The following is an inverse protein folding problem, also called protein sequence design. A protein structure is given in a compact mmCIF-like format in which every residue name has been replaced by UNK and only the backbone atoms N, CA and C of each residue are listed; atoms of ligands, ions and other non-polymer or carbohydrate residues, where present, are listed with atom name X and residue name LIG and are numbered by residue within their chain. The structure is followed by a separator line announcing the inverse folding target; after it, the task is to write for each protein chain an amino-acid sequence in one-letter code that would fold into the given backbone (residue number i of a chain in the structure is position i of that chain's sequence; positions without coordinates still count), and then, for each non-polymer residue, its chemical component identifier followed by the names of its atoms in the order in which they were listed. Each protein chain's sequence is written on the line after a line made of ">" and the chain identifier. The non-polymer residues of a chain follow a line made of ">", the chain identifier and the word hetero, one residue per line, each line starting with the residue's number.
data_IF_646573286294
#
_entry.id   IF_646573286294
#
_cell.length_a   1.000
_cell.length_b   1.000
_cell.length_c   1.000
_cell.angle_alpha   90.00
_cell.angle_beta   90.00
_cell.angle_gamma   90.00
#
_symmetry.space_group_name_H-M   'P 1'
#
loop_
_entity.id
_entity.type
_entity.pdbx_description
1 polymer ?
#
# COMPACT_ATOMS: atom_id res chain seq x y z
N UNK A 1 -28.96 -11.09 17.93
CA UNK A 1 -27.49 -10.77 18.61
C UNK A 1 -26.78 -11.79 19.66
N UNK A 2 -26.45 -12.71 19.12
CA UNK A 2 -25.29 -13.79 19.69
C UNK A 2 -24.28 -14.20 18.94
N UNK A 3 -23.09 -13.13 19.04
CA UNK A 3 -21.42 -14.05 18.86
C UNK A 3 -20.85 -12.46 18.55
N UNK A 4 -20.50 -12.02 20.08
CA UNK A 4 -19.91 -10.81 20.64
C UNK A 4 -18.66 -11.74 20.35
N UNK A 5 -17.88 -12.22 19.65
CA UNK A 5 -16.84 -12.88 19.80
C UNK A 5 -15.25 -11.96 20.52
N UNK A 6 -15.04 -12.59 21.56
CA UNK A 6 -14.51 -11.73 22.83
C UNK A 6 -12.93 -12.03 22.05
N UNK A 7 -12.85 -10.63 20.84
CA UNK A 7 -11.65 -10.93 20.37
C UNK A 7 -10.02 -10.63 21.09
N UNK A 8 -10.96 -10.36 22.62
CA UNK A 8 -9.68 -9.80 23.71
C UNK A 8 -9.62 -11.28 24.52
N UNK A 9 -10.07 -11.97 24.27
CA UNK A 9 -9.85 -13.35 24.84
C UNK A 9 -9.08 -14.73 24.52
N UNK A 10 -8.50 -14.23 22.64
CA UNK A 10 -7.90 -14.70 22.03
C UNK A 10 -6.02 -14.92 22.53
N UNK A 11 -5.94 -15.20 23.85
CA UNK A 11 -4.33 -14.71 24.23
C UNK A 11 -3.46 -15.56 23.36
N UNK A 12 -3.91 -16.56 22.36
CA UNK A 12 -3.08 -17.64 22.12
C UNK A 12 -2.89 -17.04 20.54
N UNK A 13 -3.61 -16.10 20.20
CA UNK A 13 -3.26 -15.15 18.87
C UNK A 13 -2.57 -14.15 19.40
N UNK A 14 -2.79 -13.64 20.22
CA UNK A 14 -1.99 -12.44 20.78
C UNK A 14 -0.55 -12.32 20.94
N UNK A 15 -0.20 -13.83 21.59
CA UNK A 15 0.98 -14.31 22.24
C UNK A 15 1.76 -14.93 20.71
N UNK A 16 1.11 -15.46 19.63
CA UNK A 16 2.04 -15.51 18.31
C UNK A 16 2.52 -14.13 17.61
N UNK A 17 1.18 -13.20 17.58
CA UNK A 17 1.87 -12.36 17.16
C UNK A 17 2.63 -11.42 18.05
N UNK A 18 2.37 -11.23 19.29
CA UNK A 18 3.36 -10.59 19.50
C UNK A 18 4.82 -11.16 19.46
N UNK A 19 4.92 -12.97 19.14
CA UNK A 19 6.57 -13.51 19.36
C UNK A 19 6.74 -13.28 17.92
N UNK A 20 6.22 -12.96 16.43
CA UNK A 20 6.21 -13.10 15.64
C UNK A 20 7.08 -11.61 15.57
N UNK A 21 6.45 -10.54 16.58
CA UNK A 21 6.89 -9.25 16.13
C UNK A 21 8.30 -9.18 16.71
N UNK A 22 8.20 -9.70 18.06
CA UNK A 22 9.60 -10.03 18.74
C UNK A 22 10.88 -10.42 17.81
N UNK A 23 10.47 -11.69 17.28
CA UNK A 23 11.48 -12.18 16.31
C UNK A 23 12.15 -11.83 15.08
N UNK A 24 11.05 -11.01 14.50
CA UNK A 24 11.21 -9.95 13.27
C UNK A 24 12.11 -8.82 13.43
N UNK A 25 12.14 -8.23 14.98
CA UNK A 25 12.63 -7.10 14.97
C UNK A 25 13.83 -7.09 15.98
N UNK A 26 13.99 -8.83 16.19
CA UNK A 26 15.70 -8.67 16.33
C UNK A 26 15.87 -9.23 15.46
N UNK A 27 15.90 -9.94 14.55
CA UNK A 27 16.49 -10.09 13.02
C UNK A 27 16.70 -8.83 12.71
N UNK A 28 16.05 -7.58 12.71
CA UNK A 28 16.08 -5.99 12.17
C UNK A 28 15.99 -6.09 10.65
N UNK A 29 16.73 -5.43 10.18
CA UNK A 29 16.52 -4.78 8.63
C UNK A 29 17.91 -5.44 8.11
N UNK A 30 17.87 -5.96 6.87
CA UNK A 30 19.14 -6.95 6.49
C UNK A 30 19.39 -6.15 4.77
N UNK A 31 20.56 -5.88 5.11
CA UNK A 31 20.75 -5.66 3.18
C UNK A 31 21.22 -7.11 2.25
N UNK A 32 20.75 -7.16 1.44
CA UNK A 32 21.70 -7.81 0.19
C UNK A 32 21.77 -7.48 -0.42
N UNK A 33 23.33 -7.45 -0.81
CA UNK A 33 23.91 -6.11 -2.01
C UNK A 33 23.60 -7.08 -3.40
N UNK A 34 23.39 -6.48 -4.41
CA UNK A 34 22.86 -6.66 -5.73
C UNK A 34 23.58 -5.99 -7.02
N UNK A 35 24.67 -6.16 -6.61
CA UNK A 35 25.48 -5.54 -8.06
C UNK A 35 25.62 -4.08 -7.81
N UNK A 36 25.01 -2.99 -8.28
CA UNK A 36 24.91 -1.46 -8.02
C UNK A 36 23.98 -1.11 -6.85
N UNK A 37 23.16 -1.91 -6.79
CA UNK A 37 22.12 -1.41 -6.03
C UNK A 37 21.60 -2.87 -4.30
N UNK A 38 21.00 -2.36 -3.14
CA UNK A 38 20.92 -3.24 -2.55
C UNK A 38 19.44 -3.21 -1.95
N UNK A 39 18.75 -5.00 -1.74
CA UNK A 39 18.00 -4.41 -1.54
C UNK A 39 17.35 -4.94 0.29
N UNK A 40 17.07 -4.05 0.89
CA UNK A 40 16.54 -3.67 2.28
C UNK A 40 14.95 -4.61 2.59
N UNK A 41 16.11 -5.79 3.28
CA UNK A 41 14.36 -6.64 3.85
C UNK A 41 14.40 -6.26 5.02
N UNK A 42 13.08 -5.36 5.00
CA UNK A 42 12.56 -4.81 6.36
C UNK A 42 12.09 -5.95 7.66
N UNK A 43 11.72 -5.68 8.75
CA UNK A 43 11.54 -6.54 9.73
C UNK A 43 9.90 -6.79 9.51
N UNK A 44 9.21 -6.15 8.99
CA UNK A 44 8.00 -6.47 8.11
C UNK A 44 7.72 -8.08 7.37
N UNK A 45 8.99 -8.20 6.26
CA UNK A 45 8.79 -9.02 5.74
C UNK A 45 8.52 -10.71 6.25
N UNK A 46 9.75 -10.35 7.30
CA UNK A 46 10.10 -11.46 8.03
C UNK A 46 8.62 -11.88 8.91
N UNK A 47 7.84 -10.68 9.02
CA UNK A 47 6.86 -11.19 10.15
C UNK A 47 5.36 -11.78 9.28
N UNK A 48 5.69 -11.20 8.13
CA UNK A 48 4.74 -11.79 7.46
C UNK A 48 5.01 -13.65 7.14
N UNK A 49 6.15 -13.70 6.45
CA UNK A 49 6.82 -15.34 6.26
C UNK A 49 6.18 -15.79 7.12
N UNK A 50 7.28 -15.46 8.12
CA UNK A 50 6.21 -16.15 9.57
C UNK A 50 5.59 -16.11 10.06
N UNK A 51 4.55 -15.01 9.98
CA UNK A 51 2.76 -15.66 9.96
C UNK A 51 2.23 -16.55 9.52
N UNK A 52 2.72 -16.60 7.90
CA UNK A 52 2.26 -17.47 6.93
C UNK A 52 2.34 -19.11 7.15
N UNK A 53 4.25 -18.92 7.31
CA UNK A 53 4.34 -20.01 8.22
C UNK A 53 3.77 -21.05 9.14
N UNK A 54 3.21 -19.86 10.34
CA UNK A 54 2.36 -20.96 11.34
C UNK A 54 0.61 -20.99 11.33
N UNK A 55 0.79 -19.86 10.18
CA UNK A 55 -0.89 -20.17 9.57
C UNK A 55 -0.90 -21.78 8.99
N UNK A 56 -0.08 -22.58 8.81
CA UNK A 56 -0.04 -23.70 7.71
C UNK A 56 0.11 -24.89 8.82
N UNK A 57 0.75 -24.44 10.34
CA UNK A 57 0.75 -25.35 10.85
C UNK A 57 -0.58 -25.56 12.08
N UNK A 58 -0.85 -27.28 12.99
CA UNK A 58 -2.06 -26.96 13.34
C UNK A 58 -2.24 -25.51 15.00
N UNK A 59 -1.06 -24.57 15.23
CA UNK A 59 -0.85 -23.66 16.20
C UNK A 59 -2.08 -22.77 16.06
N UNK A 60 -2.85 -22.64 14.85
CA UNK A 60 -3.93 -21.26 14.76
C UNK A 60 -4.87 -22.26 13.36
N UNK A 61 -6.10 -22.55 14.25
CA UNK A 61 -7.12 -22.38 14.29
C UNK A 61 -7.95 -21.99 12.82
N UNK A 62 -9.05 -22.44 12.35
CA UNK A 62 -9.86 -21.23 11.78
C UNK A 62 -10.19 -20.78 12.67
N UNK A 63 -10.83 -20.45 13.84
CA UNK A 63 -11.27 -19.79 14.48
C UNK A 63 -10.42 -18.91 14.47
N UNK A 64 -8.86 -18.83 14.79
CA UNK A 64 -7.56 -17.17 15.54
C UNK A 64 -7.68 -16.89 14.07
N UNK A 65 -8.07 -17.47 12.71
CA UNK A 65 -7.92 -16.90 11.73
C UNK A 65 -9.03 -15.89 11.07
N UNK A 66 -10.37 -16.31 11.44
CA UNK A 66 -11.34 -15.60 11.57
C UNK A 66 -11.37 -14.46 12.55
N UNK A 67 -10.63 -14.59 13.64
CA UNK A 67 -10.91 -13.90 14.54
C UNK A 67 -9.38 -11.90 14.32
N UNK A 68 -8.81 -13.02 13.39
CA UNK A 68 -7.84 -11.79 12.93
C UNK A 68 -8.16 -10.60 12.17
N UNK A 69 -9.05 -11.21 10.88
CA UNK A 69 -9.64 -9.79 10.17
C UNK A 69 -10.53 -9.25 10.62
N UNK A 70 -11.21 -8.51 11.95
CA UNK A 70 -11.84 -7.77 12.58
C UNK A 70 -10.32 -7.57 12.90
N UNK A 71 -9.49 -7.80 13.73
CA UNK A 71 -8.49 -7.33 14.50
C UNK A 71 -7.62 -6.23 13.59
N UNK A 72 -7.35 -6.97 13.14
CA UNK A 72 -6.66 -5.88 11.30
C UNK A 72 -7.11 -4.85 11.50
N UNK A 73 -8.50 -5.24 11.33
CA UNK A 73 -9.62 -3.84 11.32
C UNK A 73 -9.11 -2.52 12.68
N UNK A 74 -9.36 -3.15 13.34
CA UNK A 74 -9.31 -2.12 14.55
C UNK A 74 -7.53 -1.75 14.80
N UNK A 75 -6.69 -2.52 14.38
CA UNK A 75 -5.97 -1.31 14.44
C UNK A 75 -5.82 -0.22 13.25
N UNK A 76 -6.11 -1.14 12.04
CA UNK A 76 -6.47 -0.31 11.10
C UNK A 76 -6.66 0.85 11.04
N UNK A 77 -7.90 0.63 11.74
CA UNK A 77 -9.09 1.88 12.21
C UNK A 77 -7.94 3.14 13.55
N UNK A 78 -7.55 2.78 13.76
CA UNK A 78 -6.53 3.86 15.10
C UNK A 78 -5.35 4.75 14.05
N UNK A 79 -4.70 3.86 13.00
CA UNK A 79 -4.23 4.65 12.03
C UNK A 79 -5.26 4.98 11.13
N UNK A 80 -6.28 4.96 10.43
CA UNK A 80 -7.43 5.92 9.99
C UNK A 80 -7.46 7.24 10.42
N UNK A 81 -7.62 7.26 11.97
CA UNK A 81 -8.14 8.00 12.45
C UNK A 81 -6.98 9.01 12.73
N UNK A 82 -5.75 8.64 13.43
CA UNK A 82 -4.44 9.16 13.09
C UNK A 82 -4.53 10.03 11.93
N UNK A 83 -4.60 9.78 10.46
CA UNK A 83 -4.52 10.04 9.14
C UNK A 83 -6.30 11.37 9.47
N UNK A 84 -6.91 10.82 9.34
CA UNK A 84 -7.75 12.06 9.53
C UNK A 84 -7.74 13.16 10.15
N UNK A 85 -6.94 12.94 11.65
CA UNK A 85 -6.49 14.18 11.97
C UNK A 85 -5.03 14.97 11.66
N UNK A 86 -4.06 14.56 11.35
CA UNK A 86 -3.15 14.94 10.62
C UNK A 86 -3.68 15.66 8.75
N UNK A 87 -5.12 14.90 8.41
CA UNK A 87 -5.22 15.47 6.56
C UNK A 87 -5.85 17.23 6.93
N UNK A 88 -6.66 17.72 7.81
CA UNK A 88 -6.88 18.57 8.34
C UNK A 88 -6.27 19.77 8.05
N UNK A 89 -5.34 20.10 9.21
CA UNK A 89 -3.98 20.68 9.23
C UNK A 89 -3.21 21.33 8.06
N UNK A 90 -3.39 19.95 7.13
CA UNK A 90 -2.46 20.01 5.84
C UNK A 90 -3.07 20.98 4.91
N UNK A 91 -4.12 20.82 4.70
CA UNK A 91 -4.57 21.53 3.85
C UNK A 91 -3.96 22.74 3.11
N UNK A 92 -3.58 23.29 3.91
CA UNK A 92 -3.06 25.07 3.07
C UNK A 92 -1.50 24.45 2.92
N UNK A 93 -0.91 23.33 3.23
CA UNK A 93 0.06 22.95 2.84
C UNK A 93 -0.09 22.55 1.41
N UNK A 94 -1.42 21.84 1.15
CA UNK A 94 -1.22 21.38 0.00
C UNK A 94 -1.54 22.32 -1.24
N UNK A 95 -2.10 23.33 -0.63
CA UNK A 95 -2.78 24.36 -1.50
C UNK A 95 -1.50 25.19 -1.81
N UNK A 96 -0.49 25.46 -1.10
CA UNK A 96 0.72 26.18 -1.15
C UNK A 96 1.51 25.13 -2.10
N UNK A 97 1.54 24.14 -1.64
CA UNK A 97 2.60 22.83 -3.20
C UNK A 97 2.06 22.71 -4.27
N UNK A 98 0.32 23.20 -4.11
CA UNK A 98 0.22 23.24 -5.63
C UNK A 98 0.61 22.81 -6.77
N UNK A 99 1.47 23.08 -7.56
CA UNK A 99 1.64 22.18 -8.76
C UNK A 99 2.46 21.32 -8.96
N UNK A 100 3.60 21.07 -8.24
CA UNK A 100 4.27 19.75 -7.91
C UNK A 100 3.51 18.79 -7.26
N UNK A 101 2.55 18.93 -6.16
CA UNK A 101 1.53 18.35 -5.49
C UNK A 101 0.55 17.42 -6.33
N UNK A 102 0.48 18.37 -7.48
CA UNK A 102 -0.68 17.77 -8.79
C UNK A 102 0.32 17.39 -9.32
N UNK A 103 1.66 17.22 -9.99
CA UNK A 103 2.54 16.69 -10.88
C UNK A 103 3.03 14.80 -10.04
N UNK A 104 2.90 15.24 -9.02
CA UNK A 104 3.52 13.93 -7.72
C UNK A 104 2.11 12.62 -7.94
N UNK A 105 1.43 13.38 -7.65
CA UNK A 105 0.02 12.61 -7.78
C UNK A 105 -0.61 12.29 -9.09
N UNK A 106 0.00 12.46 -10.16
CA UNK A 106 -0.23 12.45 -11.75
C UNK A 106 0.47 11.17 -11.94
N UNK A 107 1.66 10.55 -10.96
CA UNK A 107 2.03 9.64 -11.40
C UNK A 107 1.52 8.38 -10.87
N UNK A 108 0.66 8.40 -9.39
CA UNK A 108 0.14 7.77 -8.67
C UNK A 108 -1.07 7.19 -9.89
N UNK A 109 -1.73 8.20 -10.02
CA UNK A 109 -2.76 8.22 -11.15
C UNK A 109 -2.75 7.33 -12.47
N UNK A 110 -1.86 7.62 -13.13
CA UNK A 110 -1.20 6.97 -14.34
C UNK A 110 -0.98 5.40 -14.22
N UNK A 111 -0.61 4.72 -13.00
CA UNK A 111 -0.60 3.82 -12.59
C UNK A 111 -2.22 2.74 -13.17
N UNK A 112 -3.12 3.53 -12.67
CA UNK A 112 -4.65 2.81 -13.28
C UNK A 112 -4.50 2.64 -14.81
N UNK A 113 -3.51 3.28 -15.72
CA UNK A 113 -4.21 3.06 -17.07
C UNK A 113 -3.46 1.62 -17.19
N UNK A 114 -2.27 1.44 -16.44
CA UNK A 114 -1.96 -0.17 -16.95
C UNK A 114 -2.49 -1.00 -15.61
N UNK A 115 -2.59 -0.88 -14.75
CA UNK A 115 -2.98 -1.98 -13.18
C UNK A 115 -4.89 -2.10 -13.34
N UNK A 116 -5.14 -1.59 -14.36
CA UNK A 116 -7.12 -1.75 -14.40
C UNK A 116 -6.98 -3.00 -15.60
N UNK A 117 -6.75 -2.95 -16.52
CA UNK A 117 -6.60 -3.46 -17.73
C UNK A 117 -5.98 -5.20 -17.18
N UNK A 118 -5.28 -5.05 -16.81
CA UNK A 118 -4.34 -5.92 -16.47
C UNK A 118 -5.09 -7.06 -15.31
N UNK A 119 -5.65 -6.51 -13.85
CA UNK A 119 -6.28 -6.84 -13.16
C UNK A 119 -7.66 -7.41 -14.19
N UNK A 120 -8.31 -7.12 -14.98
CA UNK A 120 -9.09 -7.28 -15.79
C UNK A 120 -9.02 -8.66 -16.63
N UNK A 121 -7.61 -8.42 -17.02
CA UNK A 121 -7.39 -9.71 -17.89
C UNK A 121 -7.16 -10.65 -17.10
N UNK A 122 -6.72 -10.76 -16.02
CA UNK A 122 -6.70 -11.86 -15.46
C UNK A 122 -8.07 -12.66 -14.33
N UNK A 123 -9.39 -11.87 -15.16
CA UNK A 123 -10.46 -11.94 -14.78
C UNK A 123 -10.88 -11.62 -13.78
N UNK A 124 -10.16 -10.56 -12.78
CA UNK A 124 -10.95 -9.70 -11.36
C UNK A 124 -12.34 -9.19 -12.06
N UNK A 125 -13.23 -8.80 -11.65
CA UNK A 125 -14.24 -7.76 -12.15
C UNK A 125 -14.61 -6.48 -10.69
N UNK A 126 -15.50 -6.47 -9.90
CA UNK A 126 -15.60 -5.02 -9.01
C UNK A 126 -14.46 -4.79 -8.00
N UNK A 127 -13.59 -6.33 -7.74
CA UNK A 127 -12.56 -5.89 -6.91
C UNK A 127 -11.32 -5.81 -8.03
N UNK A 128 -11.47 -5.15 -9.00
CA UNK A 128 -10.23 -4.67 -9.81
C UNK A 128 -10.56 -3.22 -9.62
N UNK A 129 -11.70 -2.97 -9.45
CA UNK A 129 -12.12 -0.96 -8.64
C UNK A 129 -11.44 -0.39 -7.22
N UNK A 130 -11.19 -1.80 -6.60
CA UNK A 130 -10.59 -1.27 -5.45
C UNK A 130 -9.22 -1.07 -4.90
N UNK A 131 -8.58 -2.36 -6.07
CA UNK A 131 -7.65 -3.09 -6.28
C UNK A 131 -6.69 -1.65 -7.03
N UNK A 132 -7.29 -1.31 -7.77
CA UNK A 132 -6.34 -0.56 -8.99
C UNK A 132 -6.63 1.16 -9.12
N UNK A 133 -7.12 1.24 -8.05
CA UNK A 133 -7.75 2.99 -7.87
C UNK A 133 -6.32 3.85 -7.03
N UNK A 134 -5.04 3.12 -6.45
CA UNK A 134 -4.75 3.57 -5.36
C UNK A 134 -3.84 2.14 -5.50
N UNK A 135 -2.47 2.32 -4.20
CA UNK A 135 -2.03 1.60 -3.74
C UNK A 135 -2.13 1.22 -2.52
N UNK A 136 -3.37 1.47 -2.30
CA UNK A 136 -4.59 0.88 -1.41
C UNK A 136 -3.96 1.06 -0.16
N UNK A 137 -3.62 2.11 0.60
CA UNK A 137 -2.75 2.82 2.22
C UNK A 137 -4.08 3.18 2.42
N UNK A 138 -4.22 3.11 4.05
CA UNK A 138 -5.08 3.74 5.09
C UNK A 138 -6.59 4.55 4.75
N UNK A 139 -5.96 5.86 3.94
CA UNK A 139 -6.51 6.58 3.56
C UNK A 139 -7.92 5.43 2.25
N UNK A 140 -7.21 5.14 1.60
CA UNK A 140 -7.61 4.37 0.33
C UNK A 140 -8.82 3.17 1.05
N UNK A 141 -8.29 2.50 2.14
CA UNK A 141 -9.07 1.53 2.97
C UNK A 141 -10.26 2.14 3.38
N UNK A 142 -10.41 3.65 4.12
CA UNK A 142 -11.06 4.03 4.25
C UNK A 142 -12.76 4.87 3.62
N UNK A 143 -11.70 5.23 2.08
CA UNK A 143 -12.41 5.69 1.19
C UNK A 143 -13.78 4.41 0.82
N UNK A 144 -12.82 3.56 0.41
CA UNK A 144 -13.68 2.29 -0.16
C UNK A 144 -14.65 1.41 1.05
N UNK A 145 -13.97 1.70 2.47
CA UNK A 145 -15.09 1.14 3.28
C UNK A 145 -16.04 2.04 3.22
N UNK A 146 -16.24 3.52 3.15
CA UNK A 146 -17.34 4.47 3.07
C UNK A 146 -18.25 4.40 2.03
N UNK A 147 -17.82 4.15 0.66
CA UNK A 147 -18.20 4.18 -0.19
C UNK A 147 -18.89 3.10 -0.67
N UNK A 148 -18.38 1.95 -0.34
CA UNK A 148 -18.45 0.30 -0.82
C UNK A 148 -18.87 -0.80 -0.10
N UNK A 149 -18.92 -0.09 1.68
CA UNK A 149 -18.82 -1.19 2.63
C UNK A 149 -17.86 -2.17 2.64
N UNK A 150 -17.31 -2.66 4.03
CA UNK A 150 -17.12 -3.79 4.06
C UNK A 150 -16.79 -5.05 3.76
N UNK A 151 -18.09 -5.68 2.99
CA UNK A 151 -18.47 -7.19 2.24
C UNK A 151 -18.16 -6.86 0.99
N UNK A 152 -18.23 -5.62 0.71
CA UNK A 152 -18.04 -5.42 -1.18
C UNK A 152 -17.16 -5.78 -1.71
N UNK A 153 -16.72 -6.68 -2.89
CA UNK A 153 -15.80 -6.97 -4.08
C UNK A 153 -15.08 -5.68 -3.94
N UNK A 154 -15.18 -4.49 -4.07
CA UNK A 154 -14.20 -3.10 -4.02
C UNK A 154 -13.29 -3.44 -2.74
N UNK A 155 -14.14 -3.59 -1.22
CA UNK A 155 -13.45 -4.04 0.04
C UNK A 155 -12.26 -5.14 -0.46
N UNK A 156 -12.47 -5.86 -0.78
CA UNK A 156 -11.94 -7.34 -0.43
C UNK A 156 -10.58 -6.86 -2.28
N UNK A 157 -10.68 -6.23 -2.63
CA UNK A 157 -9.94 -5.57 -3.78
C UNK A 157 -8.83 -4.71 -2.92
N UNK A 158 -9.65 -3.79 -2.23
CA UNK A 158 -8.40 -2.95 -1.73
C UNK A 158 -7.54 -3.42 -0.56
N UNK A 159 -8.71 -4.26 0.25
CA UNK A 159 -8.03 -4.96 1.19
C UNK A 159 -6.67 -6.14 0.68
N UNK A 160 -6.87 -6.50 0.07
CA UNK A 160 -5.81 -7.41 -1.33
C UNK A 160 -4.90 -6.67 -1.06
N UNK A 161 -4.72 -5.47 -2.21
CA UNK A 161 -3.83 -4.36 -2.50
C UNK A 161 -2.96 -4.05 -1.08
N UNK A 162 -3.94 -3.48 0.28
CA UNK A 162 -3.09 -3.36 1.11
C UNK A 162 -2.01 -4.23 1.46
N UNK A 163 -2.25 -5.34 1.84
CA UNK A 163 -1.20 -6.70 2.74
C UNK A 163 -0.60 -6.67 1.68
N UNK A 164 -0.82 -7.32 0.30
CA UNK A 164 0.11 -7.93 -0.78
C UNK A 164 0.98 -6.63 -1.40
N UNK A 165 0.32 -5.85 -1.66
CA UNK A 165 1.02 -4.49 -1.95
C UNK A 165 2.10 -4.21 -1.06
N UNK A 166 1.62 -4.00 0.47
CA UNK A 166 3.08 -3.74 1.14
C UNK A 166 4.14 -4.47 1.31
N UNK A 167 3.95 -5.99 1.48
CA UNK A 167 4.67 -7.02 1.36
C UNK A 167 5.76 -7.19 -0.40
N UNK A 168 4.98 -7.09 -1.12
CA UNK A 168 5.90 -7.45 -2.21
C UNK A 168 6.03 -5.85 -3.09
N UNK A 169 5.71 -4.70 -2.52
CA UNK A 169 5.97 -3.50 -2.76
C UNK A 169 7.11 -3.06 -2.02
N UNK A 170 7.45 -3.57 -1.15
CA UNK A 170 8.94 -3.16 -0.30
C UNK A 170 9.87 -3.58 -0.91
N UNK A 171 10.01 -5.32 -1.53
CA UNK A 171 10.62 -5.71 -2.36
C UNK A 171 10.93 -4.99 -3.58
N UNK A 172 9.69 -4.79 -4.36
CA UNK A 172 10.02 -3.98 -5.52
C UNK A 172 10.47 -2.42 -5.64
N UNK A 173 9.84 -1.61 -4.51
CA UNK A 173 10.26 -0.24 -4.49
C UNK A 173 11.79 -0.18 -3.97
N UNK A 174 12.35 -1.00 -3.61
CA UNK A 174 14.00 -1.18 -2.63
C UNK A 174 14.58 -1.45 -3.87
N UNK A 175 14.58 -2.58 -5.06
CA UNK A 175 15.25 -3.12 -6.64
C UNK A 175 15.15 -1.93 -7.03
N UNK A 176 13.38 -1.38 -8.03
CA UNK A 176 13.91 -0.15 -8.61
C UNK A 176 14.63 1.00 -8.48
N UNK A 177 14.04 1.42 -6.90
CA UNK A 177 14.86 2.44 -6.32
C UNK A 177 16.10 2.62 -6.90
N UNK A 178 16.76 1.43 -6.35
CA UNK A 178 18.08 1.60 -6.94
C UNK A 178 18.96 1.59 -8.38
N UNK A 179 18.10 1.19 -9.25
CA UNK A 179 18.31 1.04 -10.41
C UNK A 179 17.72 2.50 -10.99
N UNK A 180 16.74 2.87 -10.46
CA UNK A 180 16.77 4.43 -11.54
C UNK A 180 17.56 5.19 -11.13
N UNK A 181 17.81 5.05 -9.48
CA UNK A 181 18.96 5.96 -9.15
C UNK A 181 20.44 5.56 -9.90
N UNK A 182 20.65 4.85 -9.87
CA UNK A 182 21.89 4.36 -10.70
C UNK A 182 21.65 4.52 -12.34
N UNK A 183 20.63 4.65 -13.04
CA UNK A 183 20.45 5.08 -14.30
C UNK A 183 19.71 6.28 -14.96
N UNK A 184 19.04 7.05 -14.20
CA UNK A 184 18.66 8.63 -14.67
C UNK A 184 19.49 9.23 -13.99
N UNK A 185 19.85 10.40 -14.59
CA UNK A 185 20.43 11.90 -14.20
C UNK A 185 19.55 12.68 -13.06
N UNK A 186 18.74 12.43 -12.53
CA UNK A 186 18.39 13.26 -11.33
C UNK A 186 18.92 13.88 -10.29
N UNK A 187 18.35 14.85 -9.53
CA UNK A 187 19.45 14.83 -8.30
C UNK A 187 18.64 13.60 -7.25
N UNK A 188 19.31 13.77 -6.01
CA UNK A 188 19.46 12.95 -4.80
C UNK A 188 18.00 13.46 -4.39
N UNK A 189 17.88 14.59 -4.52
CA UNK A 189 16.53 15.09 -3.86
C UNK A 189 15.32 15.14 -4.18
N UNK A 190 15.35 14.62 -5.78
CA UNK A 190 14.10 14.39 -6.63
C UNK A 190 13.84 12.65 -6.49
N UNK A 191 14.92 12.13 -6.16
CA UNK A 191 14.40 10.68 -5.58
C UNK A 191 14.05 10.59 -4.31
N UNK A 192 14.69 11.26 -3.52
CA UNK A 192 14.13 11.18 -2.23
C UNK A 192 12.31 11.60 -2.35
N UNK A 193 12.17 12.81 -3.09
CA UNK A 193 10.40 12.70 -2.86
C UNK A 193 9.92 11.39 -3.62
N UNK A 194 10.41 10.99 -4.77
CA UNK A 194 9.89 9.91 -5.32
C UNK A 194 9.83 8.81 -4.46
N UNK A 195 10.34 8.58 -3.42
CA UNK A 195 10.17 7.31 -2.40
C UNK A 195 9.12 7.28 -1.38
N UNK A 196 8.54 8.96 -1.04
CA UNK A 196 7.04 9.24 -0.49
C UNK A 196 6.34 8.20 -1.51
N UNK A 197 5.61 7.43 -0.57
CA UNK A 197 4.23 6.80 -1.50
C UNK A 197 3.16 6.59 -0.70
N UNK A 198 3.31 7.32 0.35
CA UNK A 198 2.38 6.79 1.69
C UNK A 198 2.19 5.77 2.21
N UNK A 199 3.46 5.13 2.10
CA UNK A 199 3.46 3.77 2.67
C UNK A 199 4.84 3.86 3.77
N UNK A 200 4.93 3.73 5.17
CA UNK A 200 6.44 3.63 6.02
C UNK A 200 7.11 2.64 5.38
N UNK A 201 6.60 1.26 5.49
CA UNK A 201 7.19 0.05 4.97
C UNK A 201 8.30 0.61 3.88
N UNK A 202 7.06 1.03 2.16
CA UNK A 202 7.27 0.78 1.09
C UNK A 202 8.57 2.10 1.11
N UNK A 203 8.11 3.50 1.77
CA UNK A 203 9.34 4.28 1.94
C UNK A 203 10.67 3.99 1.97
N UNK A 204 10.72 3.54 3.16
CA UNK A 204 11.66 3.04 3.90
C UNK A 204 12.66 2.13 2.51
N UNK A 205 11.95 1.05 2.63
CA UNK A 205 12.70 0.24 1.56
C UNK A 205 13.17 1.05 0.44
N UNK A 206 12.36 1.90 -0.32
CA UNK A 206 13.12 2.84 -1.91
C UNK A 206 14.02 4.01 -1.07
N UNK A 207 14.05 4.00 0.26
CA UNK A 207 14.96 4.91 0.68
C UNK A 207 16.06 4.76 1.08
N UNK A 208 16.68 3.41 1.41
CA UNK A 208 17.40 2.64 1.80
C UNK A 208 18.58 2.66 0.49
N UNK A 209 18.70 2.40 -0.60
CA UNK A 209 19.39 2.46 -1.39
C UNK A 209 19.93 3.81 -1.86
N UNK A 210 19.19 4.82 -1.51
CA UNK A 210 19.04 6.09 -2.13
C UNK A 210 20.44 6.69 -1.26
N UNK A 211 19.96 6.69 0.68
CA UNK A 211 20.45 6.59 1.58
C UNK A 211 21.87 6.19 1.36
N UNK A 212 22.07 4.72 0.66
CA UNK A 212 23.48 4.00 1.26
C UNK A 212 24.44 4.58 -0.11
N UNK A 213 23.84 5.02 -1.23
CA UNK A 213 24.58 6.33 -2.60
C UNK A 213 24.76 7.29 -1.98
N UNK A 214 24.11 7.91 -1.18
CA UNK A 214 24.57 9.52 -0.77
C UNK A 214 24.95 9.63 0.81
N UNK A 215 25.83 9.12 1.32
CA UNK A 215 25.73 8.75 2.81
C UNK A 215 25.80 10.50 2.91
N UNK A 216 26.65 10.85 2.34
CA UNK A 216 26.51 12.19 2.90
C UNK A 216 25.60 13.41 3.03
N UNK A 217 24.68 12.94 2.20
CA UNK A 217 23.30 13.73 1.89
C UNK A 217 21.79 12.92 3.04
N UNK A 218 22.43 11.85 3.66
CA UNK A 218 21.33 10.87 4.23
C UNK A 218 20.31 11.77 5.17
N UNK A 219 20.65 12.67 6.31
CA UNK A 219 19.58 13.28 6.63
C UNK A 219 19.01 14.02 5.82
N UNK A 220 19.19 14.75 4.99
CA UNK A 220 18.47 15.59 3.89
C UNK A 220 17.27 14.84 3.05
N UNK A 221 18.19 13.66 2.46
CA UNK A 221 17.09 13.03 1.93
C UNK A 221 16.31 12.56 2.30
N UNK A 222 16.12 11.61 3.69
CA UNK A 222 15.59 10.99 4.94
C UNK A 222 14.41 12.36 4.89
N UNK A 223 14.42 13.32 5.24
CA UNK A 223 13.78 14.30 5.92
C UNK A 223 12.71 14.81 3.94
N UNK A 224 13.53 14.59 3.08
CA UNK A 224 12.50 15.34 1.92
C UNK A 224 11.67 13.94 1.48
N UNK A 225 12.08 12.74 1.91
CA UNK A 225 11.30 11.20 1.77
C UNK A 225 10.13 11.18 2.72
N UNK A 226 10.31 11.84 3.72
CA UNK A 226 9.54 11.77 4.93
C UNK A 226 8.53 12.98 4.71
N UNK A 227 8.97 14.21 4.50
CA UNK A 227 7.65 14.95 3.99
C UNK A 227 7.06 14.35 2.87
N UNK A 228 7.67 13.95 1.75
CA UNK A 228 6.87 13.12 0.55
C UNK A 228 5.52 12.27 0.96
N UNK A 229 6.19 11.44 1.79
CA UNK A 229 5.77 10.41 2.50
C UNK A 229 4.35 10.99 3.29
N UNK A 230 3.99 12.10 4.02
CA UNK A 230 3.45 13.01 4.74
C UNK A 230 2.57 13.10 3.61
N UNK A 231 2.85 14.32 2.25
CA UNK A 231 2.04 14.50 1.63
C UNK A 231 1.51 13.60 0.63
N UNK A 232 1.86 12.61 0.12
CA UNK A 232 1.14 11.32 -0.57
C UNK A 232 0.05 10.91 0.36
N UNK A 233 0.37 10.91 1.63
CA UNK A 233 -0.81 9.84 2.45
C UNK A 233 -1.78 10.83 2.78
N UNK A 234 -1.72 12.02 2.83
CA UNK A 234 -3.05 12.84 3.10
C UNK A 234 -3.41 13.58 1.55
N UNK A 235 -2.74 13.53 0.69
CA UNK A 235 -3.19 14.29 -0.28
C UNK A 235 -3.98 12.75 -1.11
N UNK A 236 -3.43 11.78 -1.26
CA UNK A 236 -4.02 10.63 -1.83
C UNK A 236 -5.21 10.41 -1.71
N UNK A 237 -5.54 10.82 -0.35
CA UNK A 237 -7.23 10.49 0.24
C UNK A 237 -8.26 11.10 -0.65
N UNK A 238 -7.82 13.15 -1.14
CA UNK A 238 -8.38 13.83 -1.58
C UNK A 238 -8.40 13.43 -2.68
N UNK A 239 -6.89 13.24 -3.65
CA UNK A 239 -7.08 12.64 -5.09
C UNK A 239 -7.97 11.79 -5.51
N UNK A 240 -7.72 10.55 -3.99
CA UNK A 240 -8.62 9.64 -4.62
C UNK A 240 -10.25 9.73 -4.47
N UNK A 241 -10.80 10.44 -3.52
CA UNK A 241 -12.51 10.81 -3.53
C UNK A 241 -12.80 11.44 -4.89
N UNK A 242 -12.13 12.75 -5.39
CA UNK A 242 -12.12 13.35 -6.68
C UNK A 242 -11.72 12.65 -7.39
N UNK A 243 -10.90 12.42 -7.85
CA UNK A 243 -10.18 11.68 -8.61
C UNK A 243 -9.98 10.29 -9.62
N UNK A 244 -9.16 9.65 -8.46
CA UNK A 244 -8.38 8.30 -8.72
C UNK A 244 -9.89 7.34 -8.61
N UNK A 245 -10.76 7.17 -8.07
CA UNK A 245 -11.63 6.53 -7.60
C UNK A 245 -12.67 6.73 -9.08
N UNK A 246 -13.13 7.81 -9.00
CA UNK A 246 -14.25 8.10 -9.93
C UNK A 246 -13.84 7.67 -11.63
N UNK A 247 -12.30 8.18 -11.71
CA UNK A 247 -11.87 7.65 -12.82
C UNK A 247 -11.67 6.23 -13.14
N UNK A 248 -11.70 5.46 -12.10
CA UNK A 248 -10.79 4.56 -12.39
C UNK A 248 -12.38 3.40 -12.36
N UNK A 249 -13.55 3.69 -11.93
CA UNK A 249 -14.80 3.34 -12.53
C UNK A 249 -15.02 3.16 -13.90
N UNK A 250 -15.61 4.95 -14.40
CA UNK A 250 -15.36 5.07 -15.43
C UNK A 250 -14.88 4.54 -16.58
N UNK A 251 -13.49 4.06 -16.15
CA UNK A 251 -12.88 3.33 -16.87
C UNK A 251 -12.46 1.90 -16.93
N UNK A 252 -13.13 1.17 -16.01
CA UNK A 252 -13.46 -0.37 -15.72
C UNK A 252 -14.74 -0.49 -16.27
N UNK A 253 -15.54 0.26 -16.59
CA UNK A 253 -17.06 0.63 -17.14
C UNK A 253 -16.80 0.81 -18.91
N UNK A 254 -16.17 1.35 -19.48
CA UNK A 254 -15.69 1.63 -20.68
C UNK A 254 -15.01 0.40 -21.22
N UNK A 255 -13.88 -0.41 -20.22
CA UNK A 255 -13.20 -1.77 -20.75
C UNK A 255 -14.20 -2.55 -20.47
N UNK A 256 -14.84 -2.76 -19.52
CA UNK A 256 -16.35 -3.82 -19.53
C UNK A 256 -17.26 -3.72 -20.95
N UNK A 257 -17.80 -2.67 -21.48
CA UNK A 257 -18.55 -2.31 -22.38
C UNK A 257 -18.18 -2.67 -23.35
N UNK A 258 -16.90 -2.57 -23.92
CA UNK A 258 -15.87 -3.17 -24.97
C UNK A 258 -15.91 -4.91 -25.42
N UNK A 259 -15.11 -5.22 -23.73
CA UNK A 259 -15.42 -6.89 -23.90
C UNK A 259 -16.97 -7.76 -24.12
N UNK A 260 -17.94 -6.49 -23.60
CA UNK A 260 -19.31 -7.49 -23.54
C UNK A 260 -19.77 -7.28 -25.41
N UNK A 261 -18.86 -6.49 -26.12
CA UNK A 261 -19.41 -6.22 -27.37
C UNK A 261 -18.58 -7.45 -28.40
N UNK A 262 -17.67 -7.46 -28.11
CA UNK A 262 -16.47 -8.57 -28.58
C UNK A 262 -17.62 -9.85 -28.03
N UNK A 263 -17.46 -10.07 -26.75
CA UNK A 263 -18.37 -11.29 -26.68
C UNK A 263 -19.52 -11.93 -27.69
N UNK A 264 -20.53 -10.74 -27.57
CA UNK A 264 -21.43 -11.06 -28.43
C UNK A 264 -21.13 -11.09 -29.87
N UNK A 265 -20.34 -10.58 -30.72
CA UNK A 265 -20.20 -10.66 -32.08
C UNK A 265 -19.56 -11.87 -32.17
N UNK A 266 -19.06 -12.89 -31.51
CA UNK A 266 -18.30 -14.24 -31.04
C UNK A 266 -19.86 -15.63 -30.86
N UNK A 267 -20.82 -14.88 -30.32
CA UNK A 267 -22.05 -16.19 -30.68
C UNK A 267 -22.93 -15.96 -31.39
N UNK A 268 -22.42 -14.89 -32.47
CA UNK A 268 -23.25 -14.47 -34.05
C UNK A 268 -22.49 -15.66 -34.84
#
# INVERSE_FOLDING_TARGET
>A
MQQQNILWKDWRLHGIVLIIMIISEVIGAHKIPLGITSILLLPVVYAVLLGLGVYFTPIIGKRQAKHSEPMVFISVALLIAKFGVEAGPALPKIIAAGPALILQEAGNLATIIISLPLAILLGLRRESIGMTHSIGREPNLALITEKYGITSPEWRGVMSMYIFGTIFGAIFFSIFSGILISILPFSPLAFAMATGVGSGVMTAAALGPLVEMYPDQASTITAFSGVSNLLTSVTGLYVGILIALPLTRKYYSFIMHIKSKFTKDKEQ
#
